data_IF_560054590285
#
_entry.id   IF_560054590285
#
_cell.length_a   1.000
_cell.length_b   1.000
_cell.length_c   1.000
_cell.angle_alpha   90.00
_cell.angle_beta   90.00
_cell.angle_gamma   90.00
#
_symmetry.space_group_name_H-M   'P 1'
#
loop_
_entity.id
_entity.type
_entity.pdbx_description
1 polymer ?
#
# COMPACT_ATOMS: atom_id res chain seq x y z
N UNK A 1 20.52 -9.54 6.59
CA UNK A 1 21.01 -11.10 6.27
C UNK A 1 20.55 -10.76 4.82
N UNK A 2 21.50 -11.05 3.51
CA UNK A 2 21.23 -11.48 2.04
C UNK A 2 20.01 -12.84 2.10
N UNK A 3 19.41 -12.51 1.03
CA UNK A 3 18.32 -13.44 1.18
C UNK A 3 18.69 -14.47 0.21
N UNK A 4 18.61 -15.77 0.75
CA UNK A 4 19.01 -17.11 0.01
C UNK A 4 18.57 -17.62 -1.22
N UNK A 5 17.07 -17.27 -1.34
CA UNK A 5 15.96 -17.56 -2.38
C UNK A 5 14.95 -16.47 -2.30
N UNK A 6 14.04 -17.14 -3.31
CA UNK A 6 12.90 -16.15 -4.13
C UNK A 6 11.57 -16.01 -2.95
N UNK A 7 10.94 -15.59 -2.92
CA UNK A 7 9.94 -15.92 -2.19
C UNK A 7 8.60 -15.12 -2.84
N UNK A 8 8.15 -15.50 -3.49
CA UNK A 8 6.73 -15.58 -4.53
C UNK A 8 5.27 -15.14 -4.02
N UNK A 9 5.24 -16.19 -2.95
CA UNK A 9 4.10 -15.70 -1.73
C UNK A 9 3.99 -14.07 -1.38
N UNK A 10 5.17 -13.85 -1.08
CA UNK A 10 5.64 -12.48 -0.64
C UNK A 10 5.25 -11.30 -1.13
N UNK A 11 6.02 -11.65 -2.80
CA UNK A 11 6.11 -10.76 -3.74
C UNK A 11 4.22 -10.67 -4.13
N UNK A 12 3.66 -11.97 -3.96
CA UNK A 12 2.28 -11.84 -4.69
C UNK A 12 1.53 -10.94 -3.92
N UNK A 13 1.40 -11.07 -2.50
CA UNK A 13 0.60 -10.05 -1.28
C UNK A 13 1.06 -9.01 -1.52
N UNK A 14 2.29 -8.31 -1.41
CA UNK A 14 2.73 -7.04 -1.34
C UNK A 14 2.23 -6.67 -2.65
N UNK A 15 2.62 -7.23 -4.08
CA UNK A 15 2.03 -6.99 -5.50
C UNK A 15 0.39 -6.82 -5.25
N UNK A 16 -0.44 -7.33 -5.09
CA UNK A 16 -1.97 -7.62 -5.21
C UNK A 16 -2.27 -6.39 -4.10
N UNK A 17 -1.64 -5.85 -2.98
CA UNK A 17 -1.87 -5.16 -1.89
C UNK A 17 -1.79 -3.99 -3.00
N UNK A 18 -0.70 -3.72 -3.27
CA UNK A 18 -0.39 -2.42 -4.12
C UNK A 18 -1.31 -1.95 -5.41
N UNK A 19 -2.31 -3.08 -5.84
CA UNK A 19 -3.14 -2.93 -7.05
C UNK A 19 -4.35 -2.55 -6.47
N UNK A 20 -4.28 -3.04 -4.95
CA UNK A 20 -5.99 -2.34 -4.34
C UNK A 20 -6.00 -1.09 -3.81
N UNK A 21 -4.54 -0.26 -3.37
CA UNK A 21 -4.23 1.34 -3.28
C UNK A 21 -4.75 1.97 -4.72
N UNK A 22 -3.91 1.17 -5.57
CA UNK A 22 -3.93 2.15 -7.28
C UNK A 22 -5.43 2.08 -7.50
N UNK A 23 -6.51 0.90 -6.91
CA UNK A 23 -7.52 0.72 -7.98
C UNK A 23 -8.48 2.23 -6.76
N UNK A 24 -7.83 2.00 -5.82
CA UNK A 24 -8.79 3.28 -5.26
C UNK A 24 -7.90 4.66 -5.34
N UNK A 25 -6.89 4.71 -5.44
CA UNK A 25 -6.46 6.25 -6.66
C UNK A 25 -7.38 6.27 -8.08
N UNK A 26 -7.56 5.53 -8.86
CA UNK A 26 -7.98 5.38 -10.32
C UNK A 26 -9.10 5.65 -10.05
N UNK A 27 -9.94 4.55 -9.13
CA UNK A 27 -11.87 4.85 -9.22
C UNK A 27 -12.14 5.88 -8.63
N UNK A 28 -11.20 6.50 -7.52
CA UNK A 28 -12.11 7.58 -7.19
C UNK A 28 -11.94 8.95 -7.84
N UNK A 29 -13.69 9.24 -7.81
CA UNK A 29 -14.06 10.58 -8.51
C UNK A 29 -13.75 11.91 -7.86
N UNK A 30 -13.33 12.28 -7.27
CA UNK A 30 -12.51 13.33 -6.63
C UNK A 30 -13.77 14.02 -6.18
N UNK A 31 -14.75 13.04 -5.25
CA UNK A 31 -15.81 12.87 -4.80
C UNK A 31 -16.35 13.43 -3.58
N UNK A 32 -15.22 12.81 -2.42
CA UNK A 32 -16.11 12.42 -1.22
C UNK A 32 -15.12 12.65 0.11
N UNK A 33 -14.69 14.11 -0.38
CA UNK A 33 -14.18 14.75 0.90
C UNK A 33 -15.18 15.74 1.46
N UNK A 34 -16.08 15.27 2.33
CA UNK A 34 -16.52 15.71 3.28
C UNK A 34 -17.17 16.73 3.10
N UNK A 35 -18.90 17.15 2.36
CA UNK A 35 -19.04 18.10 2.01
C UNK A 35 -18.83 19.76 1.90
N UNK A 36 -18.16 19.92 3.01
CA UNK A 36 -17.40 21.33 3.39
C UNK A 36 -16.38 21.05 2.68
N UNK A 37 -16.74 22.18 1.28
CA UNK A 37 -15.34 22.43 0.25
C UNK A 37 -14.14 23.29 0.44
N UNK A 38 -13.96 23.28 1.14
CA UNK A 38 -12.65 23.92 1.76
C UNK A 38 -11.54 23.39 2.22
N UNK A 39 -11.74 21.86 2.58
CA UNK A 39 -10.74 20.86 2.68
C UNK A 39 -10.31 20.04 1.92
N UNK A 40 -11.53 19.07 0.61
CA UNK A 40 -11.43 18.47 -0.23
C UNK A 40 -10.58 18.92 -0.78
N UNK A 41 -10.24 20.08 -1.66
CA UNK A 41 -9.15 20.44 -3.01
C UNK A 41 -7.89 20.37 -1.76
N UNK A 42 -7.33 20.27 -0.87
CA UNK A 42 -6.18 20.08 -0.97
C UNK A 42 -5.67 18.63 -0.42
N UNK A 43 -6.72 17.96 -0.05
CA UNK A 43 -6.53 16.00 0.57
C UNK A 43 -6.92 15.77 -0.59
N UNK A 44 -7.23 15.65 -1.74
CA UNK A 44 -7.37 15.13 -2.75
C UNK A 44 -6.07 14.43 -3.28
N UNK A 45 -5.18 15.91 -4.02
CA UNK A 45 -3.82 15.58 -4.24
C UNK A 45 -3.26 14.81 -3.47
N UNK A 46 -2.97 15.04 -2.63
CA UNK A 46 -2.65 13.82 -1.28
C UNK A 46 -3.31 12.79 -1.48
N UNK A 47 -4.20 12.05 -1.40
CA UNK A 47 -5.02 11.29 -1.78
C UNK A 47 -4.66 10.23 -3.15
N UNK A 48 -4.44 10.98 -4.28
CA UNK A 48 -3.39 10.54 -5.61
C UNK A 48 -1.94 9.99 -5.10
N UNK A 49 -1.15 11.79 -4.77
CA UNK A 49 0.65 11.33 -4.14
C UNK A 49 0.55 10.27 -3.06
N UNK A 50 0.21 10.34 -2.35
CA UNK A 50 0.13 9.01 -1.37
C UNK A 50 -0.10 7.78 -1.90
N UNK A 51 -1.18 7.37 -2.51
CA UNK A 51 -2.00 6.24 -3.16
C UNK A 51 -1.05 5.95 -4.26
N UNK A 52 -0.59 6.66 -5.34
CA UNK A 52 0.33 6.74 -6.16
C UNK A 52 1.95 6.21 -5.59
N UNK A 53 2.22 7.32 -4.96
CA UNK A 53 3.87 6.65 -3.97
C UNK A 53 3.60 5.61 -2.98
N UNK A 54 2.67 5.34 -2.46
CA UNK A 54 2.47 3.82 -1.78
C UNK A 54 2.75 2.99 -2.45
N UNK A 55 1.29 2.43 -3.86
CA UNK A 55 1.70 1.75 -4.79
C UNK A 55 2.90 1.52 -5.43
N UNK A 56 3.75 2.37 -5.66
CA UNK A 56 4.67 2.42 -6.44
C UNK A 56 5.72 1.82 -5.58
N UNK A 57 5.90 2.26 -4.30
CA UNK A 57 7.17 1.72 -3.41
C UNK A 57 6.96 0.43 -3.08
N UNK A 58 5.52 -0.15 -2.54
CA UNK A 58 5.20 -1.61 -2.71
C UNK A 58 5.41 -2.32 -4.14
N UNK A 59 4.84 -1.61 -5.40
CA UNK A 59 5.42 -2.55 -6.72
C UNK A 59 7.10 -2.64 -6.18
N UNK A 60 7.69 -1.73 -6.92
CA UNK A 60 9.27 -1.85 -6.32
C UNK A 60 9.62 -3.19 -4.88
N UNK A 61 9.20 -2.60 -3.72
CA UNK A 61 9.23 -3.21 -2.90
C UNK A 61 9.51 -4.91 -3.27
N UNK A 62 8.40 -5.07 -3.78
CA UNK A 62 7.79 -6.35 -4.03
C UNK A 62 9.35 -6.86 -5.07
N UNK A 63 9.01 -6.50 -6.15
CA UNK A 63 10.15 -7.38 -6.85
C UNK A 63 11.86 -7.53 -5.62
N UNK A 64 11.95 -6.67 -4.71
CA UNK A 64 12.86 -7.24 -3.93
C UNK A 64 13.06 -8.72 -3.45
N UNK A 65 11.47 -9.37 -3.48
CA UNK A 65 11.44 -10.40 -3.16
C UNK A 65 11.34 -11.44 -3.77
N UNK A 66 11.99 -11.13 -5.47
CA UNK A 66 12.72 -12.04 -6.10
C UNK A 66 13.92 -11.67 -6.63
N UNK A 67 14.45 -11.03 -5.93
CA UNK A 67 16.12 -10.51 -6.05
C UNK A 67 17.09 -11.29 -5.17
N UNK A 68 17.89 -12.52 -5.34
CA UNK A 68 18.84 -12.82 -4.61
C UNK A 68 19.57 -11.96 -3.62
N UNK A 69 19.94 -11.53 -3.15
CA UNK A 69 20.98 -11.03 -2.69
C UNK A 69 21.35 -10.06 -1.80
N UNK A 70 19.42 -9.58 -1.64
CA UNK A 70 19.30 -8.20 -1.08
C UNK A 70 19.06 -8.22 0.52
N UNK A 71 19.02 -7.53 1.30
CA UNK A 71 19.22 -7.42 2.71
C UNK A 71 17.35 -7.66 3.16
N UNK A 72 17.11 -8.75 3.46
CA UNK A 72 15.80 -9.06 3.59
C UNK A 72 15.01 -8.16 4.84
N UNK A 73 15.73 -7.96 5.83
CA UNK A 73 15.05 -7.11 6.93
C UNK A 73 15.16 -5.62 6.56
N UNK A 74 15.85 -5.35 5.97
CA UNK A 74 15.45 -4.03 4.92
C UNK A 74 14.42 -3.73 3.85
N UNK A 75 14.33 -5.09 3.00
CA UNK A 75 13.12 -5.04 2.20
C UNK A 75 11.63 -4.77 3.15
N UNK A 76 11.64 -5.97 4.25
CA UNK A 76 10.82 -6.16 5.08
C UNK A 76 10.59 -4.59 5.41
N UNK A 77 11.01 -3.82 6.12
CA UNK A 77 11.29 -2.60 6.78
C UNK A 77 10.07 -2.19 5.91
N UNK A 78 10.91 -1.67 4.80
CA UNK A 78 10.10 -0.79 3.59
C UNK A 78 9.34 -1.34 3.56
N UNK A 79 8.94 -2.47 3.73
CA UNK A 79 7.21 -3.12 2.59
C UNK A 79 6.43 -2.75 3.93
N UNK A 80 6.84 -2.58 5.18
CA UNK A 80 6.01 -2.85 6.28
C UNK A 80 5.64 -1.46 6.53
N UNK A 81 6.76 -0.40 6.44
CA UNK A 81 6.40 1.16 6.22
C UNK A 81 5.68 1.43 5.30
N UNK A 82 5.74 1.40 4.14
CA UNK A 82 5.38 1.83 2.71
C UNK A 82 3.57 1.19 3.03
N UNK A 83 3.08 -0.32 3.65
CA UNK A 83 1.56 -0.63 3.80
C UNK A 83 1.22 0.03 4.61
N UNK A 84 2.17 0.90 5.90
CA UNK A 84 1.36 0.79 7.16
C UNK A 84 0.42 3.02 6.89
N UNK A 85 1.96 3.07 6.60
CA UNK A 85 1.67 4.52 5.84
C UNK A 85 1.08 5.05 4.53
N UNK A 86 0.78 4.27 3.64
CA UNK A 86 -0.03 4.26 3.25
C UNK A 86 -1.34 4.64 3.30
N UNK A 87 -1.98 2.89 3.89
CA UNK A 87 -3.20 2.53 4.23
C UNK A 87 -3.63 3.27 5.52
N UNK A 88 -3.28 3.64 6.11
CA UNK A 88 -3.35 4.74 7.33
C UNK A 88 -4.28 6.33 6.62
N UNK A 89 -3.25 6.45 5.80
CA UNK A 89 -3.37 8.03 5.08
C UNK A 89 -4.72 7.65 3.92
N UNK A 90 -4.68 6.74 3.02
CA UNK A 90 -5.74 6.19 2.56
C UNK A 90 -7.20 5.98 3.37
N UNK A 91 -6.94 5.39 4.52
CA UNK A 91 -8.12 5.03 5.35
C UNK A 91 -8.63 6.57 5.73
N UNK A 92 -8.03 6.94 5.89
CA UNK A 92 -8.15 8.28 6.86
C UNK A 92 -9.04 9.33 5.45
N UNK A 93 -8.38 9.61 4.30
CA UNK A 93 -9.09 10.42 2.86
C UNK A 93 -10.12 9.33 2.35
N UNK A 94 -10.49 8.19 3.06
CA UNK A 94 -11.40 7.43 2.26
C UNK A 94 -12.58 7.15 2.87
N UNK A 95 -12.95 7.12 4.28
CA UNK A 95 -13.82 7.02 5.54
C UNK A 95 -14.86 7.37 5.34
N UNK A 96 -15.46 8.74 4.51
CA UNK A 96 -16.93 8.78 3.70
C UNK A 96 -17.05 7.78 2.91
N UNK A 97 -16.53 7.18 2.40
CA UNK A 97 -16.89 6.40 1.22
C UNK A 97 -16.82 4.57 2.00
N UNK A 98 -17.66 3.76 2.25
CA UNK A 98 -17.70 2.72 2.85
C UNK A 98 -16.96 1.57 1.77
N UNK A 99 -16.93 2.00 0.62
CA UNK A 99 -16.44 1.00 -0.94
C UNK A 99 -14.95 1.23 -0.84
N UNK A 100 -14.77 2.37 -0.73
CA UNK A 100 -12.97 2.50 -0.75
C UNK A 100 -12.46 2.48 0.25
N UNK A 101 -13.38 2.59 1.81
CA UNK A 101 -12.49 2.33 2.93
C UNK A 101 -12.68 1.08 3.29
N UNK A 102 -13.35 -0.18 2.67
CA UNK A 102 -13.08 -1.35 2.33
C UNK A 102 -12.24 -1.76 1.61
N UNK A 103 -11.94 -1.25 0.44
CA UNK A 103 -10.94 -1.38 -0.52
C UNK A 103 -9.39 -1.27 -0.26
N UNK A 104 -9.48 -0.18 0.46
CA UNK A 104 -8.27 0.01 1.34
C UNK A 104 -7.82 -0.69 2.45
N UNK A 105 -8.73 -1.21 3.28
CA UNK A 105 -8.81 -2.12 4.59
C UNK A 105 -8.17 -3.74 3.61
N UNK A 106 -8.79 -3.94 2.74
CA UNK A 106 -8.50 -5.48 1.89
C UNK A 106 -7.09 -5.43 1.77
N UNK A 107 -6.34 -3.86 0.73
CA UNK A 107 -5.16 -3.98 0.63
C UNK A 107 -4.08 -3.98 1.25
N UNK A 108 -4.59 -3.40 2.62
CA UNK A 108 -4.01 -3.43 3.54
C UNK A 108 -3.55 -4.30 4.48
N UNK A 109 -4.84 -5.62 4.81
CA UNK A 109 -4.42 -6.48 4.68
C UNK A 109 -3.92 -7.40 4.52
N UNK A 110 -3.50 -7.43 3.05
CA UNK A 110 -2.96 -8.33 2.29
C UNK A 110 -1.36 -7.99 1.71
N UNK A 111 -1.29 -6.69 1.71
CA UNK A 111 0.00 -6.26 1.93
C UNK A 111 0.62 -6.24 3.70
N UNK A 112 -0.08 -6.19 4.31
CA UNK A 112 0.58 -6.27 5.88
C UNK A 112 0.56 -8.21 6.51
N UNK A 113 -0.25 -8.85 5.51
CA UNK A 113 0.44 -10.11 5.67
C UNK A 113 1.54 -10.19 5.36
N UNK A 114 1.52 -9.95 4.01
CA UNK A 114 2.85 -10.04 2.94
C UNK A 114 4.14 -9.47 3.57
N UNK A 115 4.31 -8.30 4.19
CA UNK A 115 5.38 -7.42 4.55
C UNK A 115 5.45 -8.14 6.06
N UNK A 116 4.15 -8.79 6.85
CA UNK A 116 4.88 -8.66 8.21
C UNK A 116 5.02 -10.02 8.91
N UNK A 117 4.12 -11.27 7.97
CA UNK A 117 4.25 -12.44 8.14
C UNK A 117 5.48 -13.20 7.04
N UNK A 118 5.49 -12.68 6.02
CA UNK A 118 6.55 -13.41 5.02
C UNK A 118 7.87 -13.08 5.85
N UNK A 119 8.02 -12.53 6.60
CA UNK A 119 9.58 -12.00 6.64
C UNK A 119 10.16 -12.17 8.14
N UNK A 120 8.93 -12.66 9.15
CA UNK A 120 9.30 -13.40 10.56
C UNK A 120 10.19 -15.03 10.80
N UNK A 121 10.58 -15.35 9.26
CA UNK A 121 11.61 -16.64 9.60
C UNK A 121 12.98 -16.32 10.46
#
# INVERSE_FOLDING_TARGET
MAKGTTNWGVFALEFIGSLFFLAVVFTTNGTYMNGNWGAAALWLPLLYAIGVVGSIALFFVSFGNLMPGIDEKAVAAGAMKATVCTSIVLAALTYGNTAYFATVLIGFIIAFIGSGLGYKK
#
